data_IF_590717352063
#
_entry.id   IF_590717352063
#
_cell.length_a   1.000
_cell.length_b   1.000
_cell.length_c   1.000
_cell.angle_alpha   90.00
_cell.angle_beta   90.00
_cell.angle_gamma   90.00
#
_symmetry.space_group_name_H-M   'P 1'
#
loop_
_entity.id
_entity.type
_entity.pdbx_description
1 polymer ?
#
# COMPACT_ATOMS: atom_id res chain seq x y z
N UNK A 1 -22.07 3.21 -24.50
CA UNK A 1 -20.34 3.11 -24.25
C UNK A 1 -19.88 3.82 -23.24
N UNK A 2 -19.44 2.78 -22.23
CA UNK A 2 -19.05 3.29 -21.09
C UNK A 2 -18.33 3.25 -20.79
N UNK A 3 -16.92 3.87 -19.43
CA UNK A 3 -16.01 4.60 -19.24
C UNK A 3 -15.80 3.47 -17.98
N UNK A 4 -14.55 3.23 -17.97
CA UNK A 4 -13.96 2.89 -16.62
C UNK A 4 -12.94 3.30 -16.55
N UNK A 5 -13.13 4.33 -15.34
CA UNK A 5 -12.12 5.07 -14.20
C UNK A 5 -11.54 4.31 -13.58
N UNK A 6 -10.01 4.14 -13.29
CA UNK A 6 -9.58 3.99 -12.73
C UNK A 6 -7.94 4.72 -11.87
N UNK A 7 -8.10 5.07 -10.66
CA UNK A 7 -8.18 6.21 -10.00
C UNK A 7 -7.33 5.79 -9.06
N UNK A 8 -6.00 6.09 -8.82
CA UNK A 8 -4.85 5.97 -7.59
C UNK A 8 -4.24 7.09 -7.18
N UNK A 9 -3.64 6.77 -5.92
CA UNK A 9 -3.06 8.28 -5.08
C UNK A 9 -2.89 9.68 -5.74
N UNK A 10 -1.83 9.43 -6.95
CA UNK A 10 -1.84 10.40 -7.88
C UNK A 10 -2.99 11.38 -8.08
N UNK A 11 -4.21 10.73 -7.75
CA UNK A 11 -5.62 11.80 -7.97
C UNK A 11 -5.67 12.29 -6.98
N UNK A 12 -5.79 12.36 -5.50
CA UNK A 12 -5.98 12.83 -4.56
C UNK A 12 -4.98 13.69 -4.30
N UNK A 13 -3.50 13.14 -4.69
CA UNK A 13 -2.36 14.47 -4.72
C UNK A 13 -2.82 15.80 -5.84
N UNK A 14 -2.94 15.27 -6.96
CA UNK A 14 -3.88 16.24 -7.62
C UNK A 14 -4.95 17.26 -7.39
N UNK A 15 -5.85 17.01 -6.13
CA UNK A 15 -5.99 17.98 -5.39
C UNK A 15 -5.81 18.24 -3.99
N UNK A 16 -4.34 18.55 -4.12
CA UNK A 16 -3.86 18.97 -3.02
C UNK A 16 -3.90 18.57 -1.34
N UNK A 17 -4.47 16.82 -2.19
CA UNK A 17 -4.56 16.21 -0.46
C UNK A 17 -2.98 15.57 -0.31
N UNK A 18 -2.92 15.06 0.76
CA UNK A 18 -1.67 14.99 1.22
C UNK A 18 -1.73 13.61 2.07
N UNK A 19 -1.87 12.42 0.70
CA UNK A 19 -2.08 11.28 0.37
C UNK A 19 -0.77 10.15 -0.19
N UNK A 20 0.22 10.80 -0.09
CA UNK A 20 1.47 10.53 -0.51
C UNK A 20 1.79 9.47 0.44
N UNK A 21 2.95 8.57 0.43
CA UNK A 21 3.89 7.66 1.42
C UNK A 21 4.39 8.44 2.42
N UNK A 22 5.11 9.76 1.56
CA UNK A 22 5.93 10.51 2.51
C UNK A 22 4.64 11.41 3.10
N UNK A 23 4.08 12.02 3.34
CA UNK A 23 2.50 12.55 3.86
C UNK A 23 2.50 11.78 5.28
N UNK A 24 2.67 10.25 4.97
CA UNK A 24 2.73 9.14 5.84
C UNK A 24 3.92 9.19 6.66
N UNK A 25 4.66 8.88 6.64
CA UNK A 25 6.27 9.32 7.02
C UNK A 25 5.74 10.81 7.75
N UNK A 26 5.82 11.77 7.26
CA UNK A 26 5.89 13.23 7.90
C UNK A 26 4.43 12.89 9.06
N UNK A 27 3.63 12.56 9.15
CA UNK A 27 2.70 12.41 9.76
C UNK A 27 2.96 11.54 11.35
N UNK A 28 3.57 10.73 10.76
CA UNK A 28 4.39 9.73 11.85
C UNK A 28 5.45 10.63 13.11
N UNK A 29 5.98 11.41 12.42
CA UNK A 29 7.33 11.93 13.03
C UNK A 29 6.87 13.73 13.49
N UNK A 30 5.75 14.40 12.92
CA UNK A 30 5.19 15.39 13.29
C UNK A 30 5.55 16.18 15.36
N UNK A 31 5.65 14.61 16.15
CA UNK A 31 5.21 15.23 17.44
C UNK A 31 5.65 14.18 18.37
N UNK A 32 7.02 13.51 17.61
CA UNK A 32 7.93 12.31 18.51
C UNK A 32 9.45 12.50 17.80
N UNK A 33 10.20 12.59 18.95
CA UNK A 33 11.44 12.97 18.74
C UNK A 33 12.04 11.13 18.78
N UNK A 34 12.20 10.71 17.64
CA UNK A 34 12.41 8.95 17.39
C UNK A 34 14.16 8.78 17.19
N UNK A 35 14.37 7.78 17.27
CA UNK A 35 16.14 7.38 16.81
C UNK A 35 16.12 6.87 15.45
N UNK A 36 16.84 7.21 14.49
CA UNK A 36 16.73 6.69 13.47
C UNK A 36 18.13 5.71 12.54
N UNK A 37 19.12 6.50 13.46
CA UNK A 37 21.14 5.75 13.04
C UNK A 37 20.83 4.44 13.82
N UNK A 38 20.53 4.45 14.69
CA UNK A 38 20.15 2.66 15.35
C UNK A 38 19.09 1.77 15.34
N UNK A 39 18.87 0.31 15.18
CA UNK A 39 18.04 -0.20 15.37
C UNK A 39 17.76 -0.40 16.47
N UNK A 40 16.43 0.56 17.78
CA UNK A 40 15.60 -0.36 19.04
C UNK A 40 14.65 -1.28 18.19
N UNK A 41 15.41 -1.87 19.15
CA UNK A 41 13.61 -3.20 19.72
C UNK A 41 13.04 -2.81 20.73
N UNK A 42 11.61 -2.68 20.35
CA UNK A 42 10.94 -2.91 21.37
C UNK A 42 10.35 -3.71 22.80
N UNK A 43 10.74 -3.42 23.81
CA UNK A 43 10.29 -4.39 25.05
C UNK A 43 8.52 -4.05 25.11
N UNK A 44 7.91 -5.77 25.24
CA UNK A 44 6.68 -5.80 26.08
C UNK A 44 6.68 -5.51 26.92
N UNK A 45 5.78 -5.02 27.11
CA UNK A 45 5.15 -4.54 28.85
C UNK A 45 4.04 -5.04 28.97
N UNK A 46 3.77 -5.99 30.16
CA UNK A 46 2.67 -6.57 30.46
C UNK A 46 2.04 -5.69 31.35
N UNK A 47 0.35 -5.37 30.65
CA UNK A 47 -0.64 -4.93 31.90
C UNK A 47 -1.32 -5.17 32.57
N UNK A 48 -1.99 -4.74 33.55
CA UNK A 48 -2.70 -5.47 34.70
C UNK A 48 -3.22 -6.52 34.11
N UNK A 49 -4.45 -5.93 32.93
CA UNK A 49 -5.49 -6.63 32.35
C UNK A 49 -4.75 -8.00 31.44
N UNK A 50 -3.22 -8.19 31.92
CA UNK A 50 -3.23 -9.22 30.73
C UNK A 50 -2.57 -8.94 29.17
N UNK A 51 -2.92 -7.75 29.05
CA UNK A 51 -2.63 -7.29 28.01
C UNK A 51 -1.63 -6.78 27.90
N UNK A 52 -0.39 -6.94 26.50
CA UNK A 52 0.91 -6.76 26.06
C UNK A 52 0.63 -5.68 25.29
N UNK A 53 1.90 -4.71 25.78
CA UNK A 53 1.96 -3.14 25.14
C UNK A 53 3.31 -2.78 24.85
N UNK A 54 3.49 -1.65 24.05
CA UNK A 54 5.13 -1.37 23.65
C UNK A 54 5.18 -0.06 23.84
N UNK A 55 5.83 0.87 23.67
CA UNK A 55 6.57 2.22 24.08
C UNK A 55 6.38 2.30 22.48
N UNK A 56 5.38 3.57 22.19
CA UNK A 56 5.14 4.39 20.94
C UNK A 56 6.66 4.86 20.23
N UNK A 57 7.40 5.40 21.05
CA UNK A 57 8.84 6.27 20.25
C UNK A 57 9.50 4.68 19.78
N UNK A 58 9.72 3.93 20.74
CA UNK A 58 10.77 2.92 20.20
C UNK A 58 10.01 1.85 19.28
N UNK A 59 8.42 1.67 19.07
CA UNK A 59 8.20 1.21 17.35
C UNK A 59 8.15 2.10 16.78
N UNK A 60 8.39 3.64 16.81
CA UNK A 60 8.57 4.18 15.28
C UNK A 60 10.14 4.29 15.27
N UNK A 61 11.14 4.61 16.23
CA UNK A 61 11.88 4.26 16.16
C UNK A 61 12.59 3.02 15.20
N UNK A 62 12.03 1.75 15.70
CA UNK A 62 12.16 0.52 14.94
C UNK A 62 11.61 0.60 13.55
N UNK A 63 10.55 0.80 13.62
CA UNK A 63 9.86 0.98 11.89
C UNK A 63 10.08 2.02 11.14
N UNK A 64 11.27 3.11 11.49
CA UNK A 64 11.45 4.63 10.48
C UNK A 64 13.16 3.28 10.09
N UNK A 65 14.19 3.09 11.51
CA UNK A 65 14.85 2.41 11.05
C UNK A 65 14.80 1.05 9.81
N UNK A 66 14.09 0.37 9.99
CA UNK A 66 13.51 -0.99 9.11
C UNK A 66 13.36 -0.35 7.74
N UNK A 67 12.31 0.46 7.75
CA UNK A 67 11.51 1.20 6.47
C UNK A 67 12.81 1.91 5.74
N UNK A 68 13.48 2.50 6.33
CA UNK A 68 14.50 3.23 6.07
C UNK A 68 15.69 2.51 5.12
N UNK A 69 16.01 1.46 5.92
CA UNK A 69 17.33 0.72 5.43
C UNK A 69 16.59 0.10 3.94
N UNK A 70 15.48 -0.31 3.60
CA UNK A 70 14.68 -0.97 2.78
C UNK A 70 14.51 0.00 1.73
N UNK A 71 14.17 1.07 1.98
CA UNK A 71 13.93 2.05 0.89
C UNK A 71 15.19 2.57 0.57
N UNK A 72 15.25 2.84 -1.28
CA UNK A 72 16.62 3.12 -1.86
C UNK A 72 16.82 4.57 -1.76
N UNK A 73 15.84 5.39 -1.01
CA UNK A 73 16.02 7.06 -0.39
C UNK A 73 15.72 6.89 0.96
N UNK A 74 16.76 6.67 2.03
CA UNK A 74 16.11 7.13 3.41
C UNK A 74 15.54 8.73 3.68
N UNK A 75 15.29 9.65 2.85
CA UNK A 75 14.69 11.00 3.31
C UNK A 75 13.17 11.17 2.80
N UNK A 76 13.09 10.07 2.23
CA UNK A 76 11.49 10.32 1.71
C UNK A 76 11.09 8.51 1.33
N UNK A 77 9.69 8.41 1.98
CA UNK A 77 9.01 7.22 1.62
C UNK A 77 8.01 7.37 0.00
N UNK A 78 8.49 6.48 -0.45
CA UNK A 78 8.44 6.49 -2.28
C UNK A 78 7.62 4.64 -2.83
N UNK A 79 7.97 4.36 -1.73
CA UNK A 79 8.25 2.08 -2.36
C UNK A 79 7.58 1.56 -1.00
N UNK A 80 6.67 2.51 -0.33
CA UNK A 80 6.82 1.31 0.94
C UNK A 80 6.42 -0.27 0.80
N UNK A 81 5.24 -0.50 -0.04
CA UNK A 81 4.66 -1.50 -0.40
C UNK A 81 5.71 -2.48 -1.01
N UNK A 82 6.80 -2.09 -1.19
CA UNK A 82 7.93 -3.04 -1.60
C UNK A 82 9.10 -3.18 -0.70
N UNK A 83 9.22 -2.12 0.01
CA UNK A 83 10.02 -1.84 1.19
C UNK A 83 9.42 -3.02 2.01
N UNK A 84 8.54 -2.85 2.70
CA UNK A 84 7.37 -4.07 3.42
C UNK A 84 7.99 -5.61 3.12
N UNK A 85 8.31 -5.78 2.20
CA UNK A 85 8.37 -7.27 1.29
C UNK A 85 9.63 -7.56 1.70
N UNK A 86 10.74 -6.13 2.07
CA UNK A 86 12.06 -6.41 2.14
C UNK A 86 13.15 -5.70 3.12
N UNK A 87 11.73 -5.71 4.77
CA UNK A 87 12.70 -5.38 6.15
C UNK A 87 13.61 -6.20 6.41
N UNK A 88 15.11 -5.89 6.89
CA UNK A 88 15.97 -6.45 6.99
C UNK A 88 16.01 -6.10 8.71
N UNK A 89 16.10 -7.20 9.34
CA UNK A 89 16.03 -7.71 10.93
C UNK A 89 17.56 -7.97 11.24
N UNK A 90 18.72 -8.57 10.52
CA UNK A 90 19.77 -8.93 10.70
C UNK A 90 20.64 -8.14 12.06
N UNK A 91 20.37 -6.93 12.23
CA UNK A 91 20.98 -6.35 12.88
C UNK A 91 19.83 -5.79 14.47
N UNK A 92 19.08 -6.86 14.08
CA UNK A 92 18.24 -7.14 15.29
C UNK A 92 18.45 -8.13 16.54
N UNK A 93 19.76 -9.28 15.64
CA UNK A 93 20.50 -10.43 15.93
C UNK A 93 22.03 -10.27 16.85
N UNK A 94 22.53 -9.16 16.07
CA UNK A 94 23.91 -8.85 16.26
C UNK A 94 24.37 -9.28 17.56
N UNK A 95 23.85 -9.41 18.56
CA UNK A 95 24.02 -9.61 20.29
C UNK A 95 23.22 -10.89 20.54
N UNK A 96 23.11 -11.42 20.17
CA UNK A 96 22.55 -12.94 20.56
C UNK A 96 22.82 -14.00 20.84
N UNK A 97 24.04 -13.87 19.85
CA UNK A 97 25.28 -15.11 20.46
C UNK A 97 25.49 -15.15 21.54
N UNK A 98 25.19 -16.83 22.34
CA UNK A 98 26.01 -16.67 23.75
C UNK A 98 27.07 -17.82 23.59
N UNK A 99 28.20 -17.82 24.19
CA UNK A 99 29.04 -18.34 24.12
C UNK A 99 28.77 -19.71 25.34
N UNK A 100 29.57 -20.41 24.89
CA UNK A 100 29.36 -21.69 26.47
C UNK A 100 30.98 -21.12 27.17
N UNK A 101 31.30 -22.15 28.08
CA UNK A 101 32.76 -22.15 28.78
C UNK A 101 34.12 -22.51 28.42
N UNK A 102 33.68 -23.02 27.28
CA UNK A 102 34.87 -23.39 26.25
C UNK A 102 35.16 -21.93 24.91
N UNK A 103 34.47 -21.57 24.96
CA UNK A 103 34.11 -20.07 23.74
C UNK A 103 33.51 -20.76 22.57
N UNK A 104 32.86 -21.86 22.76
CA UNK A 104 32.52 -22.30 21.83
C UNK A 104 30.91 -21.56 21.55
N UNK A 105 30.42 -21.59 20.48
CA UNK A 105 28.74 -20.71 20.36
C UNK A 105 27.66 -21.92 20.79
N UNK A 106 26.94 -21.24 22.58
CA UNK A 106 26.00 -22.21 22.89
C UNK A 106 24.47 -22.02 21.85
N UNK A 107 24.27 -23.12 20.64
CA UNK A 107 23.27 -22.91 19.52
C UNK A 107 22.12 -23.42 20.66
N UNK A 108 21.79 -23.57 21.69
CA UNK A 108 20.76 -23.38 22.51
C UNK A 108 20.04 -22.62 23.14
N UNK A 109 21.10 -21.88 23.78
CA UNK A 109 20.93 -20.12 24.20
C UNK A 109 20.67 -19.22 22.97
N UNK A 110 21.64 -19.21 21.84
CA UNK A 110 21.28 -18.40 21.17
C UNK A 110 20.20 -18.57 20.44
N UNK A 111 19.49 -19.91 20.06
CA UNK A 111 17.96 -20.51 19.86
C UNK A 111 16.89 -19.24 20.48
N UNK A 112 17.29 -19.51 21.88
CA UNK A 112 15.99 -19.35 22.86
C UNK A 112 16.55 -17.56 23.10
N UNK A 113 17.44 -17.04 22.57
CA UNK A 113 17.52 -15.19 22.69
C UNK A 113 16.74 -14.70 21.31
N UNK A 114 17.08 -15.62 19.84
CA UNK A 114 16.54 -15.03 18.89
C UNK A 114 15.22 -15.31 18.90
N UNK A 115 14.85 -16.64 19.37
CA UNK A 115 13.25 -16.61 19.45
C UNK A 115 12.35 -15.67 20.46
N UNK A 116 12.77 -14.82 21.33
CA UNK A 116 13.09 -13.90 22.03
C UNK A 116 12.57 -12.45 21.47
N UNK A 117 13.84 -11.94 21.22
CA UNK A 117 13.76 -11.31 19.90
C UNK A 117 13.06 -10.93 19.04
N UNK A 118 12.52 -11.94 18.28
CA UNK A 118 11.40 -12.64 16.97
C UNK A 118 10.58 -11.78 17.48
N UNK A 119 9.81 -12.51 18.75
CA UNK A 119 8.92 -12.24 19.15
C UNK A 119 7.79 -11.14 19.46
N UNK A 120 9.34 -9.95 20.25
CA UNK A 120 8.63 -8.88 20.15
C UNK A 120 8.90 -7.80 18.93
N UNK A 121 9.77 -8.53 17.87
CA UNK A 121 9.48 -7.46 16.46
C UNK A 121 7.83 -7.68 16.17
N UNK A 122 7.30 -8.48 15.88
CA UNK A 122 6.41 -9.48 15.49
C UNK A 122 5.08 -7.98 15.94
N UNK A 123 4.60 -8.10 17.25
CA UNK A 123 3.85 -6.98 16.92
C UNK A 123 4.22 -5.51 16.43
N UNK A 124 5.15 -4.87 17.05
CA UNK A 124 5.76 -4.02 16.81
C UNK A 124 5.58 -3.58 15.21
N UNK A 125 6.21 -4.55 14.50
CA UNK A 125 6.20 -4.44 12.67
C UNK A 125 5.09 -4.42 12.23
N UNK A 126 3.79 -5.08 13.08
CA UNK A 126 2.68 -5.25 11.94
C UNK A 126 1.55 -3.83 12.32
N UNK A 127 1.91 -2.65 13.66
CA UNK A 127 1.32 -1.59 13.98
C UNK A 127 1.24 -0.55 13.06
N UNK A 128 2.51 -0.95 11.83
CA UNK A 128 2.67 0.00 10.87
C UNK A 128 1.22 0.35 9.46
N UNK A 129 0.57 -1.03 9.60
CA UNK A 129 -0.86 -1.19 9.35
C UNK A 129 -1.64 -0.82 9.94
N UNK A 130 -2.08 -0.57 11.21
CA UNK A 130 -2.79 0.17 12.21
C UNK A 130 -2.31 1.88 12.35
N UNK A 131 -1.43 1.94 12.44
CA UNK A 131 -1.10 3.67 11.80
C UNK A 131 -0.76 4.06 10.83
N UNK A 132 -0.99 3.26 9.98
CA UNK A 132 -1.59 3.86 8.45
C UNK A 132 -2.72 4.15 8.04
N UNK A 133 -3.96 3.41 8.41
CA UNK A 133 -5.35 3.11 9.05
C UNK A 133 -5.50 4.42 9.59
N UNK A 134 -4.98 4.75 11.03
CA UNK A 134 -5.51 5.43 11.71
C UNK A 134 -4.67 7.08 11.19
N UNK A 135 -3.90 7.36 10.09
CA UNK A 135 -3.68 8.41 9.30
C UNK A 135 -4.52 8.58 7.90
N UNK A 136 -4.83 7.68 7.75
CA UNK A 136 -5.89 7.65 6.30
C UNK A 136 -7.07 8.56 6.77
N UNK A 137 -7.47 7.98 7.73
CA UNK A 137 -8.67 8.41 8.71
C UNK A 137 -8.55 10.14 9.19
N UNK A 138 -7.35 10.45 9.15
CA UNK A 138 -7.37 11.84 9.92
C UNK A 138 -7.19 12.81 8.42
N UNK A 139 -6.93 12.23 7.29
CA UNK A 139 -7.12 13.17 6.06
C UNK A 139 -8.15 13.75 5.74
N UNK A 140 -8.34 15.41 6.01
CA UNK A 140 -9.17 16.21 5.23
C UNK A 140 -9.18 16.28 4.12
N UNK A 141 -10.41 15.89 3.32
CA UNK A 141 -10.56 16.34 1.97
C UNK A 141 -11.51 17.72 1.63
N UNK A 142 -12.14 18.78 2.80
CA UNK A 142 -12.17 19.70 2.69
C UNK A 142 -11.53 21.35 1.45
N UNK A 143 -10.40 20.93 1.89
CA UNK A 143 -9.61 21.41 1.09
C UNK A 143 -9.50 21.25 -0.47
N UNK A 144 -10.11 19.94 -1.14
CA UNK A 144 -9.87 19.89 -2.58
C UNK A 144 -11.23 20.24 -3.44
N UNK A 145 -11.23 20.45 -4.26
CA UNK A 145 -11.78 20.86 -5.35
C UNK A 145 -11.92 20.16 -7.12
N UNK A 146 -13.34 20.29 -7.22
CA UNK A 146 -13.45 19.53 -8.53
C UNK A 146 -12.45 20.03 -9.89
N UNK A 147 -12.06 19.41 -10.39
CA UNK A 147 -11.24 19.73 -11.87
C UNK A 147 -12.41 20.00 -12.79
N UNK A 148 -12.43 20.59 -13.23
CA UNK A 148 -13.88 20.89 -14.35
C UNK A 148 -13.37 20.10 -15.60
N UNK A 149 -12.10 19.84 -16.07
CA UNK A 149 -11.85 18.96 -17.01
C UNK A 149 -12.45 17.18 -16.74
N UNK A 150 -12.10 17.04 -14.98
CA UNK A 150 -12.44 15.62 -14.78
C UNK A 150 -13.72 15.58 -14.88
N UNK A 151 -14.64 16.63 -14.10
CA UNK A 151 -16.40 16.64 -14.30
C UNK A 151 -16.84 16.52 -15.87
N UNK A 152 -16.59 17.09 -16.76
CA UNK A 152 -16.51 17.09 -18.18
C UNK A 152 -16.12 15.97 -18.56
N UNK A 153 -15.26 14.73 -18.23
CA UNK A 153 -15.13 13.52 -18.56
C UNK A 153 -15.52 12.51 -18.00
N UNK A 154 -16.08 12.21 -16.75
CA UNK A 154 -17.05 11.55 -15.76
C UNK A 154 -18.46 11.41 -16.27
N UNK A 155 -19.30 10.50 -16.77
CA UNK A 155 -20.13 10.27 -17.04
C UNK A 155 -21.23 9.69 -16.11
N UNK A 156 -22.61 9.69 -15.71
CA UNK A 156 -23.46 8.98 -14.61
C UNK A 156 -23.19 7.34 -14.71
N UNK A 157 -23.07 7.15 -15.85
CA UNK A 157 -23.27 5.53 -16.28
C UNK A 157 -21.74 4.98 -16.17
N UNK A 158 -20.72 5.59 -15.76
CA UNK A 158 -19.49 5.16 -15.77
C UNK A 158 -18.94 4.23 -14.26
N UNK A 159 -18.06 3.55 -14.50
CA UNK A 159 -17.97 2.83 -13.18
C UNK A 159 -16.40 3.47 -12.92
N UNK A 160 -16.03 3.28 -11.71
CA UNK A 160 -14.36 4.01 -10.52
C UNK A 160 -14.14 2.38 -10.02
N UNK A 161 -12.97 2.24 -10.10
CA UNK A 161 -12.25 1.72 -9.53
C UNK A 161 -11.57 2.34 -8.90
N UNK A 162 -11.53 2.83 -7.71
CA UNK A 162 -10.65 3.69 -7.09
C UNK A 162 -9.54 2.63 -5.77
N UNK A 163 -7.97 2.93 -5.55
CA UNK A 163 -7.08 2.73 -4.88
C UNK A 163 -6.81 3.65 -3.91
N UNK A 164 -7.42 4.88 -4.03
CA UNK A 164 -7.48 5.77 -2.66
C UNK A 164 -8.61 5.53 -1.57
N UNK A 165 -8.01 6.29 -0.76
CA UNK A 165 -8.63 5.27 0.80
C UNK A 165 -9.74 6.68 0.96
N UNK A 166 -10.00 7.92 0.24
CA UNK A 166 -10.68 9.05 0.37
C UNK A 166 -11.80 9.11 -0.10
N UNK A 167 -13.06 9.87 0.34
CA UNK A 167 -14.50 10.15 -0.34
C UNK A 167 -14.67 11.10 -1.37
N UNK A 168 -13.33 11.51 -1.58
CA UNK A 168 -13.28 12.65 -2.66
C UNK A 168 -13.77 12.03 -4.03
N UNK A 169 -13.77 11.05 -4.51
CA UNK A 169 -15.00 11.39 -5.62
C UNK A 169 -16.60 11.21 -4.85
N UNK A 170 -16.75 10.66 -3.95
CA UNK A 170 -18.20 10.81 -3.82
C UNK A 170 -18.41 12.60 -3.49
N UNK A 171 -17.92 13.13 -2.51
CA UNK A 171 -17.70 14.24 -2.09
C UNK A 171 -17.86 15.53 -2.95
N UNK A 172 -16.81 15.40 -3.84
CA UNK A 172 -16.15 17.03 -4.34
C UNK A 172 -16.54 16.39 -6.29
N UNK A 173 -17.18 15.46 -6.36
CA UNK A 173 -17.22 15.08 -7.92
C UNK A 173 -18.54 14.58 -8.00
N UNK A 174 -19.58 14.08 -6.52
CA UNK A 174 -20.91 13.63 -6.35
C UNK A 174 -21.13 12.30 -7.03
N UNK A 175 -19.90 11.46 -7.47
CA UNK A 175 -19.99 9.94 -7.56
C UNK A 175 -20.75 9.08 -6.96
N UNK A 176 -21.75 8.55 -7.91
CA UNK A 176 -22.59 7.42 -6.82
C UNK A 176 -22.00 6.49 -6.67
N UNK A 177 -22.35 6.34 -4.66
CA UNK A 177 -21.63 5.18 -4.24
C UNK A 177 -21.33 3.81 -4.84
N UNK A 178 -22.75 3.51 -5.74
CA UNK A 178 -23.02 2.20 -6.29
C UNK A 178 -22.06 1.61 -7.65
N UNK A 179 -21.26 2.70 -7.89
CA UNK A 179 -20.18 3.23 -9.24
C UNK A 179 -18.67 2.85 -8.80
N UNK A 180 -18.69 3.73 -7.45
CA UNK A 180 -17.22 3.47 -7.26
C UNK A 180 -16.93 2.09 -6.28
N UNK A 181 -16.06 1.62 -6.71
CA UNK A 181 -15.16 0.29 -6.20
C UNK A 181 -13.91 0.77 -5.49
N UNK A 182 -14.29 0.82 -4.05
CA UNK A 182 -12.69 1.20 -3.48
C UNK A 182 -12.32 -0.37 -2.65
N UNK A 183 -11.42 -0.54 -3.72
CA UNK A 183 -10.72 -2.21 -3.25
C UNK A 183 -9.95 -2.57 -2.62
N UNK A 184 -9.30 -1.65 -2.05
CA UNK A 184 -8.49 -1.26 -0.81
C UNK A 184 -9.08 -0.74 0.07
N UNK A 185 -10.40 -1.02 0.45
CA UNK A 185 -11.04 -0.03 1.11
C UNK A 185 -11.06 1.64 1.69
N UNK A 186 -11.55 1.76 2.49
CA UNK A 186 -11.65 3.26 2.55
C UNK A 186 -11.94 4.07 4.00
N UNK A 187 -11.40 5.47 4.43
CA UNK A 187 -11.84 6.02 5.46
C UNK A 187 -13.02 5.19 6.57
N UNK A 188 -12.13 4.53 7.77
CA UNK A 188 -13.18 4.18 8.93
C UNK A 188 -13.99 2.72 8.14
N UNK A 189 -12.91 2.34 7.36
CA UNK A 189 -13.28 0.98 6.71
C UNK A 189 -12.17 -0.26 7.56
N UNK A 190 -12.35 -1.41 6.73
CA UNK A 190 -10.89 -2.61 6.82
C UNK A 190 -10.26 -1.40 5.34
N UNK A 191 -9.29 -1.59 5.50
CA UNK A 191 -8.11 -0.81 4.95
C UNK A 191 -6.94 -2.11 4.62
N UNK A 192 -6.89 -2.55 3.14
CA UNK A 192 -5.79 -3.47 2.47
C UNK A 192 -4.56 -2.47 2.29
N UNK A 193 -3.61 -2.93 2.89
CA UNK A 193 -2.23 -1.78 3.16
C UNK A 193 -1.42 -3.16 3.50
N UNK A 194 -0.51 -3.18 2.38
CA UNK A 194 1.07 -4.03 2.26
C UNK A 194 1.58 -4.88 1.00
N UNK A 195 2.28 -5.45 1.30
CA UNK A 195 3.61 -5.82 0.32
C UNK A 195 2.58 -6.82 -0.72
N UNK A 196 3.47 -7.04 -1.62
CA UNK A 196 2.30 -7.85 -2.87
C UNK A 196 3.29 -8.95 -2.79
N UNK A 197 4.81 -9.30 -2.19
CA UNK A 197 5.56 -10.93 -2.31
C UNK A 197 4.60 -11.93 -1.78
N UNK A 198 4.34 -13.34 -2.61
CA UNK A 198 3.99 -14.27 -2.60
C UNK A 198 4.72 -15.51 -2.39
N UNK A 199 5.90 -14.97 -2.76
CA UNK A 199 7.18 -15.61 -2.56
C UNK A 199 6.96 -16.42 -1.53
N UNK A 200 7.19 -18.19 -0.60
CA UNK A 200 7.28 -18.48 0.23
C UNK A 200 8.79 -18.55 0.41
N UNK A 201 9.17 -18.08 1.59
CA UNK A 201 10.46 -17.77 2.43
C UNK A 201 10.59 -18.54 3.29
N UNK A 202 9.86 -19.73 3.62
CA UNK A 202 9.85 -20.25 4.65
C UNK A 202 11.40 -21.18 4.41
N UNK A 203 12.12 -21.59 3.51
CA UNK A 203 13.12 -22.37 3.71
C UNK A 203 13.81 -21.06 3.82
N UNK A 204 14.35 -19.76 2.96
CA UNK A 204 15.07 -18.91 3.54
C UNK A 204 15.25 -18.62 5.15
N UNK A 205 14.25 -18.52 5.70
CA UNK A 205 13.80 -18.26 7.14
C UNK A 205 14.51 -19.27 7.71
N UNK A 206 14.62 -20.74 7.73
CA UNK A 206 14.71 -22.11 8.18
C UNK A 206 16.57 -21.94 7.95
N UNK A 207 17.01 -21.79 7.35
CA UNK A 207 18.38 -21.43 6.34
C UNK A 207 19.21 -20.68 7.30
N UNK A 208 18.77 -19.15 7.48
CA UNK A 208 19.46 -18.38 8.01
C UNK A 208 19.46 -17.72 8.99
N UNK A 209 17.99 -18.11 10.06
CA UNK A 209 17.36 -17.34 11.34
C UNK A 209 17.41 -18.43 12.16
N UNK A 210 18.53 -19.16 12.43
CA UNK A 210 18.17 -20.49 13.82
C UNK A 210 17.25 -19.59 15.08
N UNK A 211 16.63 -19.96 15.39
CA UNK A 211 15.31 -19.58 16.46
C UNK A 211 14.42 -18.07 16.21
N UNK A 212 14.43 -17.89 15.31
CA UNK A 212 13.79 -16.38 14.64
C UNK A 212 13.16 -17.03 13.36
N UNK A 213 12.97 -17.85 13.02
CA UNK A 213 12.33 -18.23 11.63
C UNK A 213 10.86 -17.90 11.57
N UNK A 214 10.54 -18.07 12.69
CA UNK A 214 8.69 -18.17 12.89
C UNK A 214 8.39 -16.71 12.89
N UNK A 215 9.12 -16.38 13.74
CA UNK A 215 8.75 -14.60 13.93
C UNK A 215 9.00 -13.98 12.73
N UNK A 216 9.96 -13.71 12.18
CA UNK A 216 10.14 -13.38 10.61
C UNK A 216 9.26 -13.64 9.64
N UNK A 217 8.54 -15.07 9.57
CA UNK A 217 8.26 -15.67 9.13
C UNK A 217 6.30 -15.13 8.73
N UNK A 218 6.11 -15.12 10.45
CA UNK A 218 5.10 -14.12 10.85
C UNK A 218 4.69 -12.88 10.44
N UNK A 219 5.68 -12.35 10.75
CA UNK A 219 6.13 -10.74 9.97
C UNK A 219 5.57 -10.47 8.43
N UNK A 220 6.52 -11.57 7.91
CA UNK A 220 6.29 -11.12 6.52
C UNK A 220 5.24 -11.43 6.16
N UNK A 221 4.06 -12.68 6.35
CA UNK A 221 3.02 -13.11 6.08
C UNK A 221 2.10 -12.19 6.55
N UNK A 222 2.21 -11.63 7.52
CA UNK A 222 0.91 -10.62 7.87
C UNK A 222 1.09 -9.17 7.19
N UNK A 223 2.23 -9.09 7.07
CA UNK A 223 2.26 -7.34 6.28
C UNK A 223 2.07 -7.79 4.51
N UNK A 224 1.75 -8.73 4.64
CA UNK A 224 1.09 -8.81 3.00
C UNK A 224 -0.05 -8.58 2.61
N UNK A 225 -0.55 -7.46 1.86
CA UNK A 225 -1.60 -7.01 1.35
C UNK A 225 -2.46 -7.96 0.93
N UNK A 226 -3.67 -8.07 1.45
CA UNK A 226 -4.90 -9.24 1.27
C UNK A 226 -5.48 -8.82 -0.44
N UNK A 227 -4.83 -8.78 -1.34
CA UNK A 227 -5.49 -8.13 -2.58
C UNK A 227 -6.55 -9.25 -2.93
N UNK A 228 -5.97 -10.42 -2.46
CA UNK A 228 -7.09 -12.12 -3.33
C UNK A 228 -8.47 -11.89 -2.76
N UNK A 229 -8.19 -10.96 -1.26
CA UNK A 229 -9.39 -11.17 -0.47
C UNK A 229 -10.51 -10.11 -0.85
N UNK A 230 -9.41 -8.95 -1.07
CA UNK A 230 -9.92 -7.64 -1.62
C UNK A 230 -10.55 -7.98 -3.11
N UNK A 231 -10.27 -8.53 -3.42
CA UNK A 231 -10.70 -9.01 -5.30
C UNK A 231 -12.32 -9.86 -4.93
N UNK A 232 -12.03 -11.40 -3.91
CA UNK A 232 -12.91 -11.55 -3.82
C UNK A 232 -14.01 -11.25 -3.49
N UNK A 233 -14.03 -10.02 -2.67
CA UNK A 233 -15.31 -9.55 -1.82
C UNK A 233 -15.78 -7.99 -2.74
N UNK A 234 -14.91 -8.07 -4.00
CA UNK A 234 -15.35 -6.84 -4.31
C UNK A 234 -15.95 -7.53 -6.06
N UNK A 235 -15.97 -8.86 -6.16
CA UNK A 235 -16.44 -9.65 -7.08
C UNK A 235 -17.26 -9.23 -8.11
N UNK A 236 -18.68 -8.55 -7.35
CA UNK A 236 -19.64 -8.13 -8.36
C UNK A 236 -19.68 -7.28 -8.66
N UNK A 237 -18.56 -6.03 -8.51
CA UNK A 237 -18.22 -4.84 -9.74
C UNK A 237 -17.48 -5.48 -10.72
N UNK A 238 -16.49 -6.54 -10.67
CA UNK A 238 -15.76 -6.82 -11.96
C UNK A 238 -17.18 -7.73 -12.22
N UNK A 239 -18.03 -8.06 -12.07
CA UNK A 239 -19.13 -8.48 -13.10
C UNK A 239 -20.21 -7.72 -13.72
N UNK A 240 -20.26 -6.17 -12.65
CA UNK A 240 -20.84 -5.62 -13.46
C UNK A 240 -20.03 -4.77 -14.96
N UNK A 241 -18.61 -4.70 -14.31
CA UNK A 241 -17.39 -4.28 -15.53
C UNK A 241 -18.01 -5.45 -16.69
N UNK A 242 -18.28 -6.52 -16.53
CA UNK A 242 -18.23 -7.63 -18.08
C UNK A 242 -19.08 -7.31 -18.64
N UNK A 243 -20.17 -6.82 -18.12
CA UNK A 243 -21.56 -6.43 -18.48
C UNK A 243 -22.08 -4.94 -19.09
N UNK A 244 -21.19 -4.39 -18.76
CA UNK A 244 -21.32 -2.32 -18.88
C UNK A 244 -21.08 -2.68 -20.02
N UNK A 245 -20.30 -3.39 -21.27
CA UNK A 245 -20.01 -2.79 -22.31
C UNK A 245 -19.15 -1.58 -22.44
N UNK A 246 -17.92 -1.12 -21.77
CA UNK A 246 -16.85 -0.61 -21.46
C UNK A 246 -16.21 -0.50 -23.23
N UNK A 247 -15.97 0.61 -23.17
CA UNK A 247 -15.04 0.73 -24.59
C UNK A 247 -13.98 1.79 -24.26
N UNK A 248 -13.48 2.41 -23.43
CA UNK A 248 -12.98 2.99 -22.75
C UNK A 248 -12.56 2.99 -21.76
N UNK A 249 -10.71 3.08 -21.14
CA UNK A 249 -10.32 2.66 -19.62
C UNK A 249 -9.38 4.25 -19.67
N UNK A 250 -9.82 4.67 -18.22
CA UNK A 250 -8.78 5.88 -17.90
C UNK A 250 -8.50 6.00 -16.89
N UNK A 251 -7.29 5.98 -16.78
CA UNK A 251 -6.00 6.02 -15.81
C UNK A 251 -5.78 6.92 -15.13
N UNK A 252 -5.91 7.93 -14.23
CA UNK A 252 -5.33 8.85 -13.16
C UNK A 252 -5.25 8.78 -11.87
N UNK A 253 -3.62 8.98 -11.99
CA UNK A 253 -2.93 8.87 -10.39
C UNK A 253 -2.34 7.32 -10.21
N UNK A 254 -3.12 6.32 -10.99
CA UNK A 254 -2.77 5.08 -10.42
C UNK A 254 -1.30 4.51 -10.82
N UNK A 255 -0.86 4.11 -9.95
CA UNK A 255 0.76 3.34 -10.07
C UNK A 255 1.55 2.65 -10.94
N UNK A 256 0.28 1.74 -11.02
CA UNK A 256 0.85 0.21 -12.19
C UNK A 256 1.73 -0.63 -11.26
N UNK A 257 1.46 -0.38 -9.70
CA UNK A 257 2.44 -1.36 -9.19
C UNK A 257 2.23 -2.82 -9.05
N UNK A 258 3.35 -3.57 -8.99
CA UNK A 258 3.03 -5.02 -8.70
C UNK A 258 2.14 -5.79 -8.35
N UNK A 259 1.94 -5.15 -6.54
CA UNK A 259 0.73 -5.76 -6.01
C UNK A 259 -0.51 -5.24 -6.50
N UNK A 260 -1.06 -4.77 -7.28
CA UNK A 260 -2.25 -4.17 -7.99
C UNK A 260 -2.41 -4.75 -9.15
N UNK A 261 -1.35 -5.28 -9.96
CA UNK A 261 -1.48 -6.03 -11.05
C UNK A 261 -2.58 -7.05 -11.42
N UNK A 262 -3.05 -7.87 -10.40
CA UNK A 262 -3.63 -8.80 -9.62
C UNK A 262 -5.55 -8.14 -10.52
N UNK A 263 -5.60 -7.03 -9.98
CA UNK A 263 -6.67 -6.39 -10.44
C UNK A 263 -7.03 -6.04 -11.87
N UNK A 264 -5.66 -5.49 -12.59
CA UNK A 264 -5.68 -5.24 -13.91
C UNK A 264 -5.99 -6.49 -14.79
N UNK A 265 -5.19 -7.91 -14.03
CA UNK A 265 -5.60 -9.15 -15.07
C UNK A 265 -7.11 -10.09 -14.73
N UNK A 266 -7.86 -9.16 -13.48
CA UNK A 266 -9.03 -9.73 -13.41
C UNK A 266 -9.92 -8.34 -14.26
N UNK A 267 -9.30 -7.41 -14.65
CA UNK A 267 -10.06 -6.51 -16.07
C UNK A 267 -9.74 -7.52 -17.10
N UNK A 268 -8.89 -7.29 -17.73
CA UNK A 268 -8.61 -7.42 -19.11
C UNK A 268 -8.67 -9.43 -19.20
N UNK A 269 -8.96 -10.34 -18.44
CA UNK A 269 -9.47 -11.12 -18.24
C UNK A 269 -11.12 -11.48 -18.88
N UNK A 270 -11.96 -10.25 -18.39
CA UNK A 270 -13.02 -10.29 -18.55
C UNK A 270 -13.90 -9.40 -19.41
N UNK A 271 -13.42 -8.14 -20.04
CA UNK A 271 -13.74 -7.87 -21.16
C UNK A 271 -12.49 -8.18 -22.60
N UNK A 272 -13.25 -7.44 -23.41
CA UNK A 272 -12.80 -8.17 -25.09
C UNK A 272 -11.57 -6.80 -25.39
N UNK A 273 -10.52 -6.76 -24.93
CA UNK A 273 -9.50 -5.66 -24.48
C UNK A 273 -9.01 -5.14 -26.22
N UNK A 274 -9.04 -6.16 -26.95
CA UNK A 274 -9.07 -5.82 -28.54
C UNK A 274 -9.71 -4.35 -29.09
N UNK A 275 -10.55 -4.15 -28.46
CA UNK A 275 -11.36 -3.13 -28.90
C UNK A 275 -11.74 -1.51 -28.17
N UNK A 276 -10.64 -1.66 -27.01
CA UNK A 276 -10.77 -0.74 -26.04
C UNK A 276 -9.38 0.97 -26.48
N UNK A 277 -9.38 1.33 -26.05
CA UNK A 277 -9.07 2.42 -25.62
C UNK A 277 -8.07 2.57 -24.17
N UNK A 278 -7.24 1.99 -24.23
CA UNK A 278 -6.28 2.84 -22.43
C UNK A 278 -5.86 4.35 -22.32
N UNK A 279 -6.69 5.11 -21.97
CA UNK A 279 -6.19 6.76 -21.84
C UNK A 279 -5.63 6.82 -20.34
N UNK A 280 -3.66 7.05 -20.36
CA UNK A 280 -3.03 7.57 -19.48
C UNK A 280 -3.10 8.80 -19.04
N UNK A 281 -3.24 9.38 -17.70
CA UNK A 281 -3.19 10.85 -17.47
C UNK A 281 -1.79 11.64 -18.00
N UNK A 282 -1.63 12.71 -18.59
CA UNK A 282 -0.97 13.15 -19.62
C UNK A 282 0.55 14.20 -18.95
N UNK A 283 0.19 13.59 -16.95
CA UNK A 283 1.02 14.40 -16.02
C UNK A 283 2.20 13.84 -15.36
N UNK A 284 1.89 11.99 -16.12
CA UNK A 284 3.52 11.07 -15.95
C UNK A 284 3.44 10.57 -17.31
N UNK A 285 3.75 11.19 -17.99
CA UNK A 285 4.30 11.34 -19.77
C UNK A 285 5.93 10.06 -20.05
N UNK A 286 6.39 10.41 -19.11
CA UNK A 286 7.54 9.98 -18.47
C UNK A 286 7.30 7.97 -18.19
N UNK A 287 6.57 7.53 -17.67
CA UNK A 287 6.52 6.84 -17.32
C UNK A 287 5.12 5.05 -18.30
N UNK A 288 4.45 6.02 -18.98
CA UNK A 288 3.78 5.30 -19.78
C UNK A 288 4.64 3.90 -20.67
N UNK A 289 5.30 4.16 -20.69
CA UNK A 289 5.75 2.78 -21.30
C UNK A 289 6.35 1.87 -20.96
N UNK A 290 6.39 1.87 -19.47
CA UNK A 290 6.25 1.30 -17.92
C UNK A 290 4.70 0.55 -18.18
N UNK A 291 3.69 1.84 -17.96
CA UNK A 291 2.49 1.36 -17.74
C UNK A 291 1.69 0.54 -18.69
N UNK A 292 2.18 0.70 -20.15
CA UNK A 292 1.93 -0.05 -21.17
C UNK A 292 2.36 -1.41 -21.14
N UNK A 293 3.80 -1.88 -21.25
CA UNK A 293 4.17 -2.67 -20.39
C UNK A 293 3.78 -3.45 -19.65
N UNK A 294 2.82 -3.07 -18.15
CA UNK A 294 2.53 -3.75 -17.17
C UNK A 294 0.94 -4.55 -17.85
N UNK A 295 0.59 -3.69 -18.54
CA UNK A 295 -0.81 -3.96 -18.88
C UNK A 295 -0.73 -5.32 -20.24
N UNK A 296 -0.07 -5.20 -20.79
CA UNK A 296 0.10 -5.73 -22.31
C UNK A 296 0.67 -7.32 -21.79
N UNK A 297 1.56 -7.35 -20.06
CA UNK A 297 1.99 -8.36 -19.18
C UNK A 297 0.46 -8.94 -18.86
N UNK A 298 -0.62 -8.03 -18.26
CA UNK A 298 -1.75 -8.39 -17.69
C UNK A 298 -2.56 -8.95 -18.49
N UNK A 299 -2.78 -8.88 -20.00
CA UNK A 299 -3.36 -9.00 -20.88
C UNK A 299 -4.01 -8.19 -21.63
N UNK A 300 -3.88 -6.87 -21.86
CA UNK A 300 -4.35 -5.74 -22.46
C UNK A 300 -3.76 -5.52 -24.01
N UNK A 301 -4.31 -5.94 -24.65
CA UNK A 301 -4.33 -5.74 -26.61
C UNK A 301 -5.35 -4.55 -27.16
N UNK A 302 -5.50 -3.79 -26.87
CA UNK A 302 -6.16 -2.57 -27.13
C UNK A 302 -5.03 -1.21 -27.49
N UNK A 303 -5.87 -0.25 -28.25
CA UNK A 303 -5.03 0.73 -28.37
C UNK A 303 -4.46 1.29 -26.84
N UNK A 304 -3.68 2.66 -26.72
CA UNK A 304 -3.50 3.88 -25.80
C UNK A 304 -3.27 5.15 -26.47
N UNK A 305 -3.86 5.98 -25.34
CA UNK A 305 -4.09 7.02 -26.04
C UNK A 305 -3.50 8.00 -24.53
N UNK A 306 -3.85 9.50 -24.72
CA UNK A 306 -3.68 10.05 -23.28
C UNK A 306 -4.76 11.03 -23.18
N UNK A 307 -4.65 11.37 -21.93
CA UNK A 307 -5.52 12.40 -21.91
C UNK A 307 -4.84 13.74 -20.79
N UNK A 308 -5.63 15.15 -20.63
CA UNK A 308 -5.01 16.56 -20.13
C UNK A 308 -6.08 16.58 -19.18
N UNK A 309 -5.96 17.00 -17.74
CA UNK A 309 -6.83 17.80 -16.88
C UNK A 309 -6.39 19.04 -16.55
N UNK A 310 -6.47 19.77 -16.71
CA UNK A 310 -5.84 21.36 -16.61
C UNK A 310 -5.77 21.38 -14.88
N UNK A 311 -5.14 22.44 -14.72
CA UNK A 311 -5.13 22.71 -12.90
C UNK A 311 -6.40 23.94 -12.85
N UNK A 312 -7.35 23.98 -13.86
CA UNK A 312 -8.42 25.30 -13.97
C UNK A 312 -9.72 24.21 -12.75
N UNK A 313 -9.47 24.92 -11.54
CA UNK A 313 -11.01 24.64 -10.39
C UNK A 313 -11.64 25.26 -10.63
N UNK A 314 -13.14 24.31 -10.75
CA UNK A 314 -14.39 24.92 -10.04
C UNK A 314 -14.52 26.47 -9.10
N UNK A 315 -14.64 27.60 -9.51
CA UNK A 315 -14.46 28.63 -8.95
C UNK A 315 -16.18 28.94 -7.88
N UNK A 316 -16.91 28.47 -8.73
CA UNK A 316 -18.85 28.09 -8.46
C UNK A 316 -19.02 27.35 -9.00
N UNK A 317 -20.37 26.52 -8.35
CA UNK A 317 -21.29 25.53 -8.96
C UNK A 317 -22.58 26.78 -8.45
N UNK A 318 -23.57 27.69 -9.66
CA UNK A 318 -24.46 27.87 -8.98
C UNK A 318 -25.54 26.90 -9.48
#
# INVERSE_FOLDING_TARGET
>A
MNKLFIVGNGFDMAHDLKTSYDDFRQHLISDTEIEMDSLVIPESTHMPDGEITYDETEILSMLFFLISEAESNTEKWSNIEASLANLNFDKAFDYSEVLDEDGDLDLWKTSYNNEDIASNLVIPTLTIQQLFSDWINTIDINCAKAKSDFLKLIDEQDLVLTFNYTDTLEKIYEVSKDRICYIHGKQNEEIYFGHGNTVDKTDYYMENYIGSENGLFEIHKQLRKKTEIALKNKIHFFETITYSNISEIYSFGFSFSEVDMIYLKAICKRIDTKKLTWYFNDFDKSNHHIYMDVLMQCGFKGDFSTFSISNEEITEIH
#
